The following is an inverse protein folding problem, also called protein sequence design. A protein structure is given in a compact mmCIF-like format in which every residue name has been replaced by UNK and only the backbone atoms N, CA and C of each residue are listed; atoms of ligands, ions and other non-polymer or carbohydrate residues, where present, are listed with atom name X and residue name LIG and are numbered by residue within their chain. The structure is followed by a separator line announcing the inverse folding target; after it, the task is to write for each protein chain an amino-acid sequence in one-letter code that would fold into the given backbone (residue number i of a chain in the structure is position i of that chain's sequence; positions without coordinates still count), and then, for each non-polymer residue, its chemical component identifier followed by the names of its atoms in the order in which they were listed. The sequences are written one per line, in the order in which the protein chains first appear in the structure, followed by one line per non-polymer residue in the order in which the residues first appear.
data_IF_849876974955
#
_entry.id   IF_849876974955
#
_cell.length_a   1.000
_cell.length_b   1.000
_cell.length_c   1.000
_cell.angle_alpha   90.00
_cell.angle_beta   90.00
_cell.angle_gamma   90.00
#
_symmetry.space_group_name_H-M   'P 1'
#
loop_
_entity.id
_entity.type
_entity.pdbx_description
1 polymer ?
#
# COMPACT_ATOMS: atom_id res chain seq x y z
N UNK A 1 0.87 -13.25 8.79
CA UNK A 1 1.14 -12.57 7.75
C UNK A 1 2.29 -12.09 7.71
N UNK A 2 3.12 -11.63 6.17
CA UNK A 2 4.40 -10.47 6.44
C UNK A 2 4.63 -9.24 6.01
N UNK A 3 4.42 -8.51 6.73
CA UNK A 3 5.00 -7.07 6.68
C UNK A 3 6.23 -6.53 6.48
N UNK A 4 6.47 -5.49 5.46
CA UNK A 4 7.56 -5.38 5.76
C UNK A 4 8.46 -3.84 4.99
N UNK A 5 9.27 -3.35 5.04
CA UNK A 5 9.88 -2.25 4.45
C UNK A 5 10.08 -3.20 2.76
N UNK A 6 10.07 -1.91 2.13
CA UNK A 6 10.40 -2.54 0.47
C UNK A 6 11.95 -2.67 0.40
N UNK A 7 12.35 -3.95 -0.18
CA UNK A 7 13.56 -4.16 -0.06
C UNK A 7 13.98 -5.05 1.87
N UNK A 8 12.95 -4.65 2.09
CA UNK A 8 13.24 -6.35 3.61
C UNK A 8 13.75 -7.84 3.99
N UNK A 9 13.44 -7.96 2.63
CA UNK A 9 13.35 -9.26 2.02
C UNK A 9 11.95 -10.56 2.11
N UNK A 10 11.64 -10.01 1.70
CA UNK A 10 9.94 -10.64 2.14
C UNK A 10 9.90 -11.70 0.69
N UNK A 11 10.29 -11.37 -0.51
CA UNK A 11 10.23 -12.07 -1.98
C UNK A 11 11.02 -13.54 -1.20
N UNK A 12 12.27 -12.93 -0.66
CA UNK A 12 13.38 -14.45 -0.23
C UNK A 12 12.66 -15.39 0.31
N UNK A 13 11.54 -14.70 1.63
CA UNK A 13 10.99 -15.48 2.16
C UNK A 13 9.86 -16.49 1.52
N UNK A 14 9.11 -15.65 0.92
CA UNK A 14 7.81 -16.33 -0.09
C UNK A 14 8.35 -17.15 -0.99
N UNK A 15 9.24 -17.28 -1.42
CA UNK A 15 9.99 -18.12 -2.68
C UNK A 15 9.92 -19.54 -1.58
N UNK A 16 10.58 -19.36 -0.18
CA UNK A 16 10.28 -20.75 0.71
C UNK A 16 9.45 -21.60 0.86
N UNK A 17 8.16 -20.97 0.68
CA UNK A 17 6.68 -21.29 1.45
C UNK A 17 6.37 -22.72 0.32
N UNK A 18 5.76 -23.62 1.38
CA UNK A 18 5.09 -24.73 0.33
C UNK A 18 4.19 -24.75 -0.83
N UNK A 19 3.57 -25.57 -1.32
CA UNK A 19 2.38 -25.12 -2.05
C UNK A 19 1.20 -24.90 -1.45
N UNK A 20 0.65 -25.62 -0.28
CA UNK A 20 -0.32 -25.35 0.68
C UNK A 20 -0.48 -23.58 0.69
N UNK A 21 0.19 -22.51 0.82
CA UNK A 21 0.46 -21.21 1.19
C UNK A 21 0.01 -20.44 -0.63
N UNK A 22 -0.69 -19.28 -0.08
CA UNK A 22 -1.10 -18.55 -1.21
C UNK A 22 -1.11 -17.09 -0.65
N UNK A 23 -0.11 -16.07 -1.61
CA UNK A 23 0.20 -14.85 -1.03
C UNK A 23 -1.01 -14.06 -1.71
N UNK A 24 -1.53 -13.20 -0.34
CA UNK A 24 -2.30 -12.54 -0.83
C UNK A 24 -1.56 -11.14 -0.73
N UNK A 25 -1.32 -10.04 -2.04
CA UNK A 25 -0.76 -8.95 -2.29
C UNK A 25 -1.20 -7.66 -1.14
N UNK A 26 -0.31 -7.10 -0.46
CA UNK A 26 -0.71 -6.04 0.57
C UNK A 26 0.52 -5.11 -0.11
N UNK A 27 -0.03 -4.18 -1.54
CA UNK A 27 1.02 -3.12 -1.61
C UNK A 27 -0.33 -2.88 -3.22
N UNK A 28 -0.46 -1.78 -2.90
CA UNK A 28 -1.14 -0.74 -3.79
C UNK A 28 -0.22 -0.51 -5.19
N UNK A 29 0.43 -0.63 -5.36
CA UNK A 29 1.14 -0.59 -7.05
C UNK A 29 1.32 -1.99 -8.04
N UNK A 30 1.88 -3.42 -6.86
CA UNK A 30 1.48 -4.61 -7.59
C UNK A 30 0.31 -4.60 -8.15
N UNK A 31 -0.94 -3.96 -7.92
CA UNK A 31 -2.13 -4.48 -8.55
C UNK A 31 -1.95 -4.07 -10.03
N UNK A 32 -1.08 -2.81 -10.77
CA UNK A 32 -1.22 -2.28 -12.18
C UNK A 32 0.09 -3.47 -12.64
N UNK A 33 -1.28 -4.19 -13.82
CA UNK A 33 -0.49 -4.62 -15.08
C UNK A 33 0.33 -4.31 -15.81
N UNK A 34 1.88 -4.47 -16.15
CA UNK A 34 2.35 -3.99 -17.17
C UNK A 34 3.30 -2.99 -16.43
N UNK A 35 3.39 -2.97 -15.36
CA UNK A 35 4.20 -2.27 -13.76
C UNK A 35 4.97 -3.55 -13.40
N UNK A 36 5.38 -3.89 -13.76
CA UNK A 36 5.84 -5.13 -13.14
C UNK A 36 7.22 -4.80 -12.18
N UNK A 37 8.52 -4.20 -12.98
CA UNK A 37 9.52 -3.87 -12.88
C UNK A 37 9.82 -2.90 -11.61
N UNK A 38 9.05 -1.76 -11.75
CA UNK A 38 8.86 -0.53 -10.83
C UNK A 38 8.94 -0.86 -9.57
N UNK A 39 7.44 -1.76 -9.57
CA UNK A 39 7.15 -1.86 -7.89
C UNK A 39 7.42 -3.25 -7.71
N UNK A 40 8.28 -4.06 -8.36
CA UNK A 40 9.01 -5.73 -8.19
C UNK A 40 7.77 -6.19 -7.49
N UNK A 41 6.45 -6.25 -8.53
CA UNK A 41 5.78 -7.49 -8.82
C UNK A 41 6.73 -8.58 -8.89
N UNK A 42 5.91 -9.78 -8.24
CA UNK A 42 6.66 -11.07 -7.80
C UNK A 42 6.43 -11.68 -9.25
N UNK A 43 7.68 -12.44 -10.11
CA UNK A 43 8.04 -12.48 -11.31
C UNK A 43 7.08 -14.42 -12.08
N UNK A 44 6.75 -14.67 -12.95
CA UNK A 44 6.03 -15.65 -13.50
C UNK A 44 6.64 -16.57 -13.19
N UNK A 45 7.82 -17.26 -12.46
CA UNK A 45 8.50 -18.12 -11.77
C UNK A 45 8.14 -18.47 -10.63
N UNK A 46 7.54 -17.16 -9.69
CA UNK A 46 7.41 -17.01 -8.39
C UNK A 46 5.63 -17.24 -7.93
N UNK A 47 5.37 -16.56 -9.19
CA UNK A 47 3.54 -16.58 -9.18
C UNK A 47 3.46 -18.07 -9.78
N UNK A 48 4.17 -18.98 -10.31
CA UNK A 48 3.88 -20.35 -10.82
C UNK A 48 4.43 -21.14 -9.63
N UNK A 49 5.20 -21.10 -8.56
CA UNK A 49 5.55 -21.64 -7.21
C UNK A 49 5.00 -21.24 -5.83
N UNK A 50 4.26 -19.73 -6.26
CA UNK A 50 2.94 -20.06 -4.75
C UNK A 50 2.51 -18.76 -5.80
N UNK A 51 1.05 -18.98 -5.46
CA UNK A 51 -0.28 -18.56 -6.14
C UNK A 51 0.32 -17.08 -5.72
N UNK A 52 -0.04 -15.95 -6.33
CA UNK A 52 -0.03 -14.17 -5.91
C UNK A 52 -1.38 -13.97 -6.12
N UNK A 53 -2.18 -13.55 -5.60
CA UNK A 53 -3.40 -12.41 -5.53
C UNK A 53 -3.39 -11.06 -5.65
N UNK A 54 -4.01 -10.38 -6.24
CA UNK A 54 -3.82 -8.80 -6.07
C UNK A 54 -2.61 -8.08 -7.04
N UNK A 55 -2.23 -8.98 -7.82
CA UNK A 55 -0.58 -8.55 -8.75
C UNK A 55 -1.53 -8.85 -9.96
N UNK A 56 -1.27 -7.17 -10.92
CA UNK A 56 -1.60 -7.07 -12.19
C UNK A 56 -3.25 -7.61 -12.36
N UNK A 57 -3.95 -6.77 -11.58
CA UNK A 57 -5.47 -7.22 -11.55
C UNK A 57 -6.53 -6.36 -12.17
N UNK A 58 -5.41 -5.13 -12.57
CA UNK A 58 -6.32 -3.48 -13.23
C UNK A 58 -5.01 -3.36 -14.15
N UNK A 59 -5.78 -2.43 -15.23
CA UNK A 59 -4.27 -2.03 -16.14
C UNK A 59 -4.15 -0.15 -15.68
N UNK A 60 -3.33 0.05 -16.18
CA UNK A 60 -2.45 1.13 -15.47
C UNK A 60 -3.30 2.27 -15.59
N UNK A 61 -4.28 2.53 -16.37
CA UNK A 61 -5.17 3.29 -16.38
C UNK A 61 -6.66 3.71 -15.59
N UNK A 62 -6.24 2.26 -14.86
CA UNK A 62 -7.79 2.18 -13.91
C UNK A 62 -7.36 2.98 -12.36
N UNK A 63 -8.44 3.16 -11.92
CA UNK A 63 -8.80 3.72 -10.97
C UNK A 63 -8.65 2.64 -9.78
N UNK A 64 -7.93 2.38 -8.48
CA UNK A 64 -8.18 1.26 -8.00
C UNK A 64 -8.40 2.04 -5.95
N UNK A 65 -9.03 1.73 -5.71
CA UNK A 65 -9.30 2.69 -4.09
C UNK A 65 -9.24 1.65 -3.05
N UNK A 66 -8.90 1.91 -1.96
CA UNK A 66 -8.88 1.26 -0.64
C UNK A 66 -10.02 -0.07 -0.27
N UNK A 67 -11.04 0.61 -0.89
CA UNK A 67 -12.47 0.04 -0.74
C UNK A 67 -12.47 -1.18 -1.65
N UNK A 68 -11.97 -1.17 -3.12
CA UNK A 68 -11.74 -2.06 -3.85
C UNK A 68 -11.02 -3.23 -3.37
N UNK A 69 -9.44 -2.53 -3.06
CA UNK A 69 -8.41 -3.13 -2.44
C UNK A 69 -9.23 -4.14 -1.07
N UNK A 70 -9.86 -3.60 -0.40
CA UNK A 70 -10.55 -4.99 0.77
C UNK A 70 -11.66 -5.79 0.22
N UNK A 71 -12.92 -5.28 -0.53
CA UNK A 71 -13.43 -6.03 -1.38
C UNK A 71 -12.44 -7.51 -1.88
N UNK A 72 -11.70 -6.85 -2.86
CA UNK A 72 -10.75 -7.76 -3.41
C UNK A 72 -9.79 -8.84 -2.68
N UNK A 73 -9.30 -8.50 -1.61
CA UNK A 73 -8.56 -9.00 -0.56
C UNK A 73 -9.50 -10.39 -0.07
N UNK A 74 -10.61 -9.69 0.88
CA UNK A 74 -11.61 -10.53 1.68
C UNK A 74 -12.30 -11.88 0.62
N UNK A 75 -12.28 -11.20 -0.54
CA UNK A 75 -12.92 -12.76 -1.91
C UNK A 75 -11.48 -13.48 -1.68
N UNK A 76 -10.53 -12.98 -1.93
CA UNK A 76 -9.18 -13.95 -2.29
C UNK A 76 -8.87 -14.70 -0.85
N UNK A 77 -8.50 -14.28 0.10
CA UNK A 77 -8.40 -14.78 1.60
C UNK A 77 -9.84 -15.92 1.30
N UNK A 78 -11.15 -15.66 1.55
CA UNK A 78 -12.09 -16.72 1.64
C UNK A 78 -11.93 -17.43 0.26
N UNK A 79 -11.47 -17.13 -0.94
CA UNK A 79 -10.97 -18.48 -2.06
C UNK A 79 -9.81 -19.48 -1.47
N UNK A 80 -9.27 -19.07 -0.85
CA UNK A 80 -7.74 -19.99 -0.72
C UNK A 80 -8.29 -20.77 0.84
N UNK A 81 -9.35 -20.00 1.22
CA UNK A 81 -9.44 -20.65 2.71
C UNK A 81 -10.41 -21.86 2.39
N UNK A 82 -11.46 -21.74 1.52
CA UNK A 82 -12.42 -22.62 0.39
C UNK A 82 -11.55 -23.43 -0.06
N UNK A 83 -10.54 -23.26 -0.33
CA UNK A 83 -9.16 -24.58 -1.15
C UNK A 83 -8.91 -25.05 -0.36
N UNK A 84 -8.84 -24.92 0.76
CA UNK A 84 -8.04 -25.71 1.96
C UNK A 84 -6.36 -25.38 1.97
N UNK A 85 -6.35 -23.85 1.50
CA UNK A 85 -4.94 -23.58 1.65
C UNK A 85 -4.83 -22.31 2.64
N UNK A 86 -3.60 -21.87 2.64
CA UNK A 86 -3.45 -20.91 3.86
C UNK A 86 -2.75 -19.81 3.44
N UNK A 87 -4.02 -18.57 3.50
CA UNK A 87 -3.68 -17.39 2.94
C UNK A 87 -2.44 -16.62 3.38
N UNK A 88 -1.33 -16.00 2.97
CA UNK A 88 -0.68 -15.04 3.54
C UNK A 88 -0.35 -13.42 3.22
N UNK A 89 -0.98 -12.33 3.86
CA UNK A 89 -1.00 -11.06 3.59
C UNK A 89 0.61 -10.68 3.75
N UNK A 90 1.01 -10.23 2.48
CA UNK A 90 2.26 -9.91 2.39
C UNK A 90 2.38 -8.99 1.73
N UNK A 91 3.46 -7.88 2.22
CA UNK A 91 3.50 -6.38 1.54
C UNK A 91 3.84 -5.53 2.89
N UNK A 92 3.51 -4.29 2.72
CA UNK A 92 3.67 -2.50 3.59
C UNK A 92 2.66 -1.89 3.19
N UNK A 93 1.94 -2.10 2.17
CA UNK A 93 0.91 -1.07 2.62
C UNK A 93 -0.16 -0.88 3.76
N UNK A 94 0.22 0.20 4.79
CA UNK A 94 -0.27 -0.17 6.28
C UNK A 94 -1.57 0.05 6.28
N UNK A 95 -1.99 1.33 5.08
CA UNK A 95 -3.72 1.37 4.96
C UNK A 95 -4.30 0.37 4.96
N UNK A 96 -3.93 -0.13 3.84
CA UNK A 96 -4.52 -1.48 3.00
C UNK A 96 -4.66 -2.42 4.68
N UNK A 97 -3.73 -2.39 4.86
CA UNK A 97 -4.23 -3.27 6.70
C UNK A 97 -5.14 -2.96 7.29
N UNK A 98 -5.15 -1.86 7.30
CA UNK A 98 -6.23 -1.45 8.16
C UNK A 98 -7.34 -1.28 8.05
N UNK A 99 -8.06 -1.23 6.39
CA UNK A 99 -8.97 -1.24 5.59
C UNK A 99 -9.68 -3.02 5.90
N UNK A 100 -8.38 -3.80 5.66
CA UNK A 100 -8.83 -4.85 6.10
C UNK A 100 -9.35 -4.72 7.76
N UNK A 101 -8.84 -4.70 8.37
CA UNK A 101 -9.34 -4.77 9.89
C UNK A 101 -10.40 -4.24 10.53
N UNK A 102 -10.12 -2.81 10.03
CA UNK A 102 -11.25 -1.96 10.27
C UNK A 102 -12.53 -1.43 9.32
N UNK A 103 -12.23 -2.01 8.54
CA UNK A 103 -13.28 -1.28 7.23
C UNK A 103 -13.04 -0.20 6.85
N UNK A 104 -13.76 0.69 6.22
CA UNK A 104 -13.74 1.52 5.60
C UNK A 104 -14.60 2.53 6.60
N UNK A 105 -13.87 4.23 6.78
CA UNK A 105 -15.00 4.95 7.41
C UNK A 105 -16.47 4.83 6.83
N UNK A 106 -17.79 4.55 7.88
CA UNK A 106 -18.48 4.64 7.16
C UNK A 106 -18.71 6.26 7.24
N UNK A 107 -18.27 6.85 6.28
CA UNK A 107 -18.58 8.49 5.33
C UNK A 107 -19.35 7.87 4.41
N UNK A 108 -21.02 8.27 4.92
CA UNK A 108 -21.84 8.27 4.14
C UNK A 108 -21.28 9.28 2.90
N UNK A 109 -21.01 8.88 1.30
CA UNK A 109 -20.42 10.00 0.61
C UNK A 109 -21.29 10.46 -0.22
N UNK A 110 -22.21 11.46 0.02
CA UNK A 110 -22.76 12.52 -0.88
C UNK A 110 -22.35 12.55 -2.10
N UNK A 111 -22.27 11.64 -3.12
CA UNK A 111 -22.17 11.99 -4.38
C UNK A 111 -22.09 13.20 -5.46
N UNK A 112 -23.46 14.62 -4.50
CA UNK A 112 -23.10 15.86 -5.32
C UNK A 112 -22.06 16.66 -4.27
N UNK A 113 -21.58 16.45 -3.23
CA UNK A 113 -21.01 16.97 -2.30
C UNK A 113 -19.79 16.71 -2.87
N UNK A 114 -19.33 15.40 -3.14
CA UNK A 114 -18.18 14.70 -3.56
C UNK A 114 -17.75 15.66 -5.31
N UNK A 115 -18.82 15.70 -5.69
CA UNK A 115 -18.50 16.37 -7.35
C UNK A 115 -18.17 17.54 -7.33
N UNK A 116 -19.03 18.56 -6.04
CA UNK A 116 -18.84 19.95 -6.02
C UNK A 116 -17.09 20.09 -5.71
N UNK A 117 -17.05 19.34 -4.12
CA UNK A 117 -15.64 19.62 -3.79
C UNK A 117 -14.44 19.28 -4.78
N UNK A 118 -14.41 18.10 -5.81
CA UNK A 118 -13.76 18.09 -6.82
C UNK A 118 -13.51 19.13 -8.07
N UNK A 119 -14.23 20.00 -7.98
CA UNK A 119 -14.43 21.45 -8.94
C UNK A 119 -13.86 22.30 -8.19
N UNK A 120 -13.50 22.56 -6.65
CA UNK A 120 -13.20 23.57 -5.36
C UNK A 120 -11.46 23.48 -6.16
N UNK A 121 -10.87 24.55 -6.13
CA UNK A 121 -9.22 24.45 -5.62
C UNK A 121 -9.21 24.39 -4.73
N UNK A 122 -7.99 24.19 -3.85
CA UNK A 122 -7.37 23.84 -2.59
C UNK A 122 -7.52 25.11 -1.93
N UNK A 123 -7.61 26.05 -2.00
CA UNK A 123 -8.20 26.93 -1.03
C UNK A 123 -9.60 27.48 -0.73
N UNK A 124 -10.20 27.13 -1.73
CA UNK A 124 -11.52 27.03 -1.86
C UNK A 124 -12.05 25.68 -0.19
N UNK A 125 -11.07 24.65 -0.78
CA UNK A 125 -11.65 23.33 -0.18
C UNK A 125 -11.58 23.96 1.48
N UNK A 126 -9.85 24.17 1.80
CA UNK A 126 -9.52 24.70 3.00
C UNK A 126 -10.24 25.66 3.83
N UNK A 127 -11.01 26.51 3.16
CA UNK A 127 -11.72 27.96 3.83
C UNK A 127 -13.19 26.87 4.45
N UNK A 128 -13.96 26.03 3.05
CA UNK A 128 -15.04 25.33 3.53
C UNK A 128 -14.31 24.66 4.89
N UNK A 129 -13.57 23.87 5.14
CA UNK A 129 -13.11 22.69 5.88
C UNK A 129 -12.91 23.54 7.13
N UNK A 130 -12.41 25.03 7.27
CA UNK A 130 -12.27 25.40 8.55
C UNK A 130 -13.16 25.56 8.90
N UNK A 131 -14.39 26.29 8.17
CA UNK A 131 -15.95 26.62 8.36
C UNK A 131 -16.20 25.65 8.73
N UNK A 132 -16.49 24.25 8.81
CA UNK A 132 -17.18 23.23 9.31
C UNK A 132 -16.75 22.30 9.98
N UNK A 133 -15.15 22.50 9.91
CA UNK A 133 -14.63 21.67 11.25
C UNK A 133 -12.97 21.96 10.92
N UNK A 134 -13.17 23.17 11.83
CA UNK A 134 -11.42 23.77 12.46
C UNK A 134 -10.98 23.24 12.98
N UNK A 135 -11.12 22.30 14.16
CA UNK A 135 -10.14 21.37 14.39
C UNK A 135 -9.40 20.46 13.83
N UNK A 136 -10.18 20.19 12.72
CA UNK A 136 -9.67 18.86 11.65
C UNK A 136 -8.06 19.61 11.03
N UNK A 137 -8.02 20.85 10.96
CA UNK A 137 -7.04 22.04 10.47
C UNK A 137 -5.85 22.50 11.52
N UNK A 138 -4.75 20.88 12.16
CA UNK A 138 -3.87 21.43 12.86
C UNK A 138 -2.53 21.33 12.25
N UNK A 139 -1.66 21.88 12.31
CA UNK A 139 -0.06 21.05 11.92
C UNK A 139 0.06 19.66 12.34
N UNK A 140 -0.09 18.26 11.28
CA UNK A 140 -0.02 17.75 12.55
C UNK A 140 1.07 17.04 12.86
N UNK A 141 1.31 16.48 13.68
CA UNK A 141 2.75 16.34 14.20
C UNK A 141 3.93 15.12 13.07
N UNK A 142 4.45 14.11 13.47
CA UNK A 142 5.17 13.07 11.96
C UNK A 142 4.17 12.01 12.08
N UNK A 143 2.69 12.68 12.17
CA UNK A 143 1.78 11.72 11.76
C UNK A 143 0.30 12.49 11.25
N UNK A 144 -0.46 11.87 10.61
CA UNK A 144 -2.17 12.15 10.16
C UNK A 144 -2.22 11.83 11.80
N UNK A 145 -2.45 12.79 12.45
CA UNK A 145 -2.91 12.46 13.83
C UNK A 145 -4.49 11.99 13.63
N UNK A 146 -5.27 11.62 14.43
CA UNK A 146 -6.48 10.71 14.43
C UNK A 146 -7.64 12.28 13.98
N UNK A 147 -8.04 12.07 12.71
CA UNK A 147 -9.20 13.25 12.50
C UNK A 147 -8.62 14.65 12.33
N UNK A 148 -6.96 14.39 12.38
CA UNK A 148 -6.83 15.75 11.29
C UNK A 148 -5.71 15.64 10.32
N UNK A 149 -5.59 16.82 10.02
CA UNK A 149 -5.01 16.84 8.35
C UNK A 149 -3.72 18.40 8.45
N UNK A 150 -2.73 18.78 7.74
CA UNK A 150 -1.86 19.56 7.48
C UNK A 150 -2.96 20.21 6.05
N UNK A 151 -2.90 21.85 6.42
CA UNK A 151 -3.49 22.82 5.07
C UNK A 151 -2.60 22.78 3.82
N UNK A 152 -1.96 21.54 3.69
CA UNK A 152 -0.92 21.76 2.53
C UNK A 152 -1.17 20.24 1.86
N UNK A 153 -1.50 19.60 2.95
CA UNK A 153 -1.91 18.09 2.11
C UNK A 153 -3.65 18.09 1.71
N UNK A 154 -3.22 18.82 0.37
CA UNK A 154 -4.41 18.88 -0.80
C UNK A 154 -5.38 17.79 -0.92
N UNK A 155 -4.84 16.56 -0.68
CA UNK A 155 -5.31 15.00 -0.73
C UNK A 155 -6.49 14.96 0.68
N UNK A 156 -5.83 15.13 1.63
CA UNK A 156 -6.64 15.07 3.21
C UNK A 156 -7.61 16.41 3.33
N UNK A 157 -7.24 17.31 2.45
CA UNK A 157 -7.68 18.32 2.90
C UNK A 157 -9.60 18.04 2.57
N UNK A 158 -9.49 17.59 0.75
CA UNK A 158 -10.69 17.21 -0.39
C UNK A 158 -11.24 16.41 0.38
N UNK A 159 -10.76 15.25 1.32
CA UNK A 159 -11.10 13.70 1.37
C UNK A 159 -11.99 14.11 3.20
N UNK A 160 -11.44 15.17 3.97
CA UNK A 160 -11.99 15.55 5.00
C UNK A 160 -12.99 16.18 4.88
N UNK A 161 -13.49 17.32 3.70
CA UNK A 161 -14.56 18.00 3.33
C UNK A 161 -15.24 17.32 3.12
N UNK A 162 -15.39 16.69 1.94
CA UNK A 162 -16.12 15.44 1.58
C UNK A 162 -16.98 14.48 3.08
N UNK A 163 -15.76 14.42 4.00
CA UNK A 163 -16.71 13.51 4.87
C UNK A 163 -17.65 14.19 5.65
N UNK A 164 -16.90 15.57 6.22
CA UNK A 164 -17.62 16.19 7.10
C UNK A 164 -19.05 16.78 6.40
N UNK A 165 -18.75 17.41 5.49
CA UNK A 165 -19.83 17.86 4.55
C UNK A 165 -21.05 16.91 4.40
N UNK A 166 -20.20 15.48 3.74
CA UNK A 166 -21.74 14.44 3.88
C UNK A 166 -22.12 13.99 4.91
N UNK A 167 -21.56 13.83 5.88
CA UNK A 167 -21.98 13.23 7.01
C UNK A 167 -22.79 14.72 8.27
N UNK A 168 -22.43 15.47 8.16
CA UNK A 168 -23.19 16.86 9.37
C UNK A 168 -21.89 16.65 10.10
N UNK A 169 -20.92 15.67 10.17
CA UNK A 169 -20.48 15.28 11.39
C UNK A 169 -18.94 15.99 11.37
N UNK A 170 -18.00 16.33 12.36
CA UNK A 170 -16.90 16.14 12.67
C UNK A 170 -15.85 15.42 12.18
N UNK A 171 -14.57 15.40 11.98
CA UNK A 171 -13.19 14.22 12.00
C UNK A 171 -13.06 13.45 13.01
N UNK A 172 -13.46 14.47 14.31
CA UNK A 172 -13.18 13.44 15.79
C UNK A 172 -14.72 13.13 15.79
N UNK A 173 -15.79 12.94 15.25
CA UNK A 173 -17.00 12.34 15.65
C UNK A 173 -16.76 10.85 15.07
N UNK A 174 -16.50 10.96 13.35
CA UNK A 174 -16.67 10.37 12.46
C UNK A 174 -15.40 8.88 12.80
N UNK A 175 -14.16 9.25 13.54
CA UNK A 175 -13.42 8.47 14.02
C UNK A 175 -13.51 7.67 15.24
N UNK A 176 -14.11 8.33 16.44
CA UNK A 176 -14.78 7.29 17.74
C UNK A 176 -15.86 6.56 16.70
N UNK A 177 -16.87 6.75 16.00
CA UNK A 177 -17.65 5.58 15.35
C UNK A 177 -17.36 4.83 15.11
N UNK A 178 -15.92 5.05 14.52
CA UNK A 178 -14.62 3.37 13.76
C UNK A 178 -14.37 2.49 14.68
N UNK A 179 -14.43 3.34 15.67
CA UNK A 179 -13.08 2.00 16.58
C UNK A 179 -13.91 1.07 17.50
N UNK A 180 -15.33 0.87 16.53
CA UNK A 180 -16.48 -0.08 16.92
C UNK A 180 -16.56 -1.10 15.88
N UNK A 181 -15.68 -1.01 14.39
CA UNK A 181 -15.71 -1.87 13.48
C UNK A 181 -14.78 -2.63 13.02
N UNK A 182 -15.32 -4.20 13.15
CA UNK A 182 -13.98 -5.06 13.45
C UNK A 182 -14.60 -5.86 11.69
N UNK A 183 -13.43 -6.07 11.51
CA UNK A 183 -12.85 -6.86 10.33
C UNK A 183 -13.17 -8.45 10.37
N UNK A 184 -13.77 -9.10 8.92
CA UNK A 184 -14.15 -10.36 9.77
C UNK A 184 -12.92 -11.54 9.86
N UNK A 185 -11.89 -11.04 9.54
CA UNK A 185 -10.25 -11.88 10.13
C UNK A 185 -9.95 -11.12 10.89
N UNK A 186 -9.34 -11.70 11.82
CA UNK A 186 -7.50 -11.47 12.85
C UNK A 186 -6.46 -11.85 12.25
N UNK A 187 -5.83 -10.16 12.14
CA UNK A 187 -4.92 -10.48 10.90
C UNK A 187 -3.14 -10.68 11.96
N UNK A 188 -2.76 -11.74 12.28
CA UNK A 188 -1.48 -11.95 12.99
C UNK A 188 -0.09 -11.90 12.43
N UNK A 189 0.80 -11.62 12.77
CA UNK A 189 2.76 -11.99 12.12
C UNK A 189 3.20 -11.36 12.70
N UNK A 190 4.70 -10.95 11.41
CA UNK A 190 5.61 -10.27 11.67
C UNK A 190 5.98 -8.89 10.98
N UNK A 191 6.69 -8.14 11.41
CA UNK A 191 6.77 -6.95 10.24
C UNK A 191 9.03 -7.19 10.70
N UNK A 192 9.19 -7.30 9.09
CA UNK A 192 10.35 -7.68 8.77
C UNK A 192 11.52 -6.22 8.94
N UNK A 193 12.21 -6.48 9.13
CA UNK A 193 13.14 -5.07 9.08
C UNK A 193 14.82 -5.22 9.75
N UNK A 194 15.43 -5.71 8.50
CA UNK A 194 17.19 -6.13 8.38
C UNK A 194 17.87 -4.87 9.08
N UNK A 195 17.53 -3.87 9.54
CA UNK A 195 18.50 -2.82 10.27
C UNK A 195 18.89 -2.34 9.07
N UNK A 196 18.74 -1.04 9.12
CA UNK A 196 19.12 0.05 7.99
C UNK A 196 19.97 -0.20 7.14
N UNK A 197 21.01 -0.20 7.70
CA UNK A 197 22.47 -0.30 6.89
C UNK A 197 22.06 -1.42 5.79
N UNK A 198 21.56 -2.92 6.28
CA UNK A 198 21.51 -3.84 5.03
C UNK A 198 20.26 -3.02 4.54
N UNK A 199 19.18 -2.24 4.87
CA UNK A 199 18.00 -1.74 3.82
C UNK A 199 18.40 -0.99 3.19
N UNK A 200 19.54 0.11 3.66
CA UNK A 200 19.84 1.23 2.31
C UNK A 200 20.82 0.14 1.16
N UNK A 201 21.47 -0.49 1.62
CA UNK A 201 22.40 -1.27 0.79
C UNK A 201 21.63 -1.85 -0.18
N UNK A 202 20.50 -2.89 0.36
CA UNK A 202 19.34 -3.48 -0.24
C UNK A 202 18.78 -2.34 -1.69
N UNK A 203 18.42 -1.17 -0.87
CA UNK A 203 17.43 -0.52 -2.02
C UNK A 203 18.56 0.48 -2.64
N UNK A 204 19.87 0.70 -2.34
CA UNK A 204 20.63 1.09 -3.63
C UNK A 204 20.80 -0.28 -5.06
N UNK A 205 20.98 -1.61 -4.35
CA UNK A 205 21.15 -2.43 -5.61
C UNK A 205 20.22 -2.51 -5.85
N UNK A 206 18.58 -2.12 -5.59
CA UNK A 206 17.64 -2.74 -6.21
C UNK A 206 17.03 -1.55 -7.33
N UNK A 207 17.74 -0.46 -7.14
CA UNK A 207 17.41 0.31 -8.43
C UNK A 207 18.44 0.29 -9.82
N UNK A 208 19.75 -0.02 -9.14
CA UNK A 208 20.38 -0.42 -10.50
C UNK A 208 19.85 -1.72 -10.94
N UNK A 209 19.58 -2.63 -10.15
CA UNK A 209 18.83 -3.82 -10.71
C UNK A 209 16.93 -3.36 -11.95
N UNK A 210 16.52 -2.72 -11.30
CA UNK A 210 15.41 -2.26 -11.79
C UNK A 210 15.64 -1.38 -13.22
N UNK A 211 16.52 -0.56 -13.58
CA UNK A 211 17.39 -0.30 -14.80
C UNK A 211 17.47 -0.92 -15.57
N UNK A 212 18.49 -2.06 -14.52
CA UNK A 212 19.19 -2.89 -15.73
C UNK A 212 18.24 -3.82 -16.48
N UNK A 213 16.74 -4.14 -16.14
CA UNK A 213 15.81 -5.12 -16.06
C UNK A 213 14.93 -4.10 -17.25
N UNK A 214 15.32 -3.14 -17.27
CA UNK A 214 13.92 -1.95 -18.39
C UNK A 214 13.25 -1.34 -18.01
N UNK A 215 13.65 -0.91 -16.74
CA UNK A 215 12.36 -0.11 -15.99
C UNK A 215 12.07 1.42 -17.58
N UNK A 216 12.87 1.58 -17.78
CA UNK A 216 12.76 3.26 -18.81
C UNK A 216 11.88 2.33 -19.71
N UNK A 217 12.20 0.99 -20.27
CA UNK A 217 11.03 0.60 -21.14
C UNK A 217 10.12 0.14 -21.11
N UNK A 218 9.50 -0.55 -19.48
CA UNK A 218 8.35 -0.57 -19.08
C UNK A 218 7.69 0.96 -19.07
N UNK A 219 7.98 1.86 -18.58
CA UNK A 219 7.92 2.60 -18.20
C UNK A 219 7.31 3.43 -19.55
N UNK A 220 8.44 3.90 -20.91
CA UNK A 220 8.01 4.09 -21.80
C UNK A 220 7.12 3.47 -22.77
N UNK A 221 6.72 1.88 -22.42
CA UNK A 221 5.76 1.37 -23.17
C UNK A 221 4.06 1.81 -22.38
N UNK A 222 4.08 1.85 -21.18
CA UNK A 222 2.88 1.51 -20.39
C UNK A 222 2.68 3.38 -21.04
N UNK A 223 3.82 4.59 -20.85
CA UNK A 223 3.12 5.95 -21.25
C UNK A 223 2.52 6.39 -22.78
N UNK A 224 3.31 4.99 -23.93
CA UNK A 224 2.74 5.10 -25.08
C UNK A 224 1.30 4.61 -25.27
N UNK A 225 1.11 3.86 -24.26
CA UNK A 225 -0.26 2.85 -24.74
C UNK A 225 -1.10 3.96 -23.99
N UNK A 226 -1.23 4.09 -22.55
CA UNK A 226 -2.26 4.46 -21.74
C UNK A 226 -1.89 6.32 -21.30
N UNK A 227 -0.95 6.25 -21.79
CA UNK A 227 -0.76 8.21 -21.24
C UNK A 227 0.05 8.39 -20.07
N UNK A 228 -0.22 9.47 -19.54
CA UNK A 228 0.29 9.83 -17.86
C UNK A 228 -1.33 9.37 -17.16
N UNK A 229 -1.05 8.27 -16.70
CA UNK A 229 -2.30 7.91 -15.92
C UNK A 229 -1.84 7.22 -14.66
N UNK A 230 -2.65 6.90 -13.87
CA UNK A 230 -2.71 6.62 -11.89
C UNK A 230 -1.59 5.80 -12.16
N UNK A 231 -1.05 4.53 -12.38
CA UNK A 231 -0.30 3.73 -12.71
C UNK A 231 0.96 3.99 -12.75
N UNK A 232 1.43 5.39 -13.80
CA UNK A 232 2.84 5.93 -13.66
C UNK A 232 2.95 7.22 -12.76
N UNK A 233 1.69 7.56 -11.75
CA UNK A 233 2.03 8.34 -10.76
C UNK A 233 2.57 7.90 -9.58
N UNK A 234 2.77 6.34 -9.57
CA UNK A 234 3.07 5.29 -8.47
C UNK A 234 4.80 5.90 -8.42
N UNK A 235 5.32 5.46 -6.93
CA UNK A 235 7.08 6.05 -6.75
C UNK A 235 7.83 5.51 -8.20
N UNK A 236 8.86 6.72 -8.28
CA UNK A 236 9.18 6.51 -8.92
C UNK A 236 9.42 6.16 -10.79
N UNK A 237 8.10 6.48 -11.18
CA UNK A 237 7.42 6.18 -12.63
C UNK A 237 8.01 8.15 -13.25
N UNK A 238 7.58 8.49 -12.21
CA UNK A 238 7.76 10.32 -12.71
C UNK A 238 8.86 10.69 -12.71
N UNK A 239 9.67 10.47 -11.95
CA UNK A 239 11.20 10.42 -12.39
C UNK A 239 11.81 9.97 -13.58
N UNK A 240 11.63 7.94 -13.81
CA UNK A 240 11.61 8.02 -15.17
C UNK A 240 10.91 8.28 -16.00
N UNK A 241 9.67 9.20 -16.35
CA UNK A 241 9.51 10.07 -17.22
C UNK A 241 10.18 10.81 -17.17
N UNK A 242 10.68 11.67 -16.68
CA UNK A 242 11.53 12.96 -16.55
C UNK A 242 12.86 12.64 -17.38
N UNK A 243 13.55 11.67 -16.81
CA UNK A 243 14.61 11.25 -17.49
C UNK A 243 14.50 10.66 -18.85
N UNK A 244 13.31 9.90 -19.06
CA UNK A 244 12.85 9.41 -21.04
C UNK A 244 12.53 10.84 -21.66
N UNK A 245 12.18 11.96 -21.22
CA UNK A 245 12.04 13.27 -21.74
C UNK A 245 13.01 14.33 -22.01
N UNK A 246 15.10 13.75 -21.12
CA UNK A 246 15.30 14.51 -21.44
C UNK A 246 16.06 15.76 -20.22
N UNK A 247 15.17 15.73 -19.50
CA UNK A 247 14.94 16.82 -18.19
C UNK A 247 15.70 16.09 -16.92
N UNK A 248 16.74 14.37 -16.99
CA UNK A 248 17.23 14.12 -16.04
C UNK A 248 18.00 13.04 -16.26
N UNK A 249 19.13 13.15 -15.96
CA UNK A 249 20.28 12.14 -16.40
C UNK A 249 20.09 11.04 -15.76
N UNK A 250 20.32 9.74 -16.33
CA UNK A 250 20.77 8.39 -15.83
C UNK A 250 20.46 8.62 -14.11
N UNK A 251 22.03 9.08 -13.62
CA UNK A 251 22.74 9.06 -12.76
C UNK A 251 21.93 9.98 -11.46
N UNK A 252 21.12 10.96 -12.12
CA UNK A 252 19.94 11.93 -11.32
C UNK A 252 19.19 10.69 -10.97
N UNK A 253 18.23 10.11 -11.90
CA UNK A 253 17.21 8.88 -11.83
C UNK A 253 17.47 7.99 -10.91
N UNK A 254 18.90 7.61 -10.65
CA UNK A 254 18.80 6.32 -9.78
C UNK A 254 18.84 6.98 -8.13
N UNK A 255 19.87 8.26 -8.07
CA UNK A 255 19.56 8.83 -7.13
C UNK A 255 18.54 8.98 -6.06
N UNK A 256 17.25 9.80 -7.29
CA UNK A 256 16.23 10.21 -6.46
C UNK A 256 15.62 8.73 -6.35
N UNK A 257 15.52 7.88 -7.44
CA UNK A 257 14.73 6.52 -7.03
C UNK A 257 14.71 5.73 -5.77
N UNK A 258 16.95 6.04 -5.44
CA UNK A 258 16.81 5.94 -4.27
C UNK A 258 16.57 6.30 -2.77
N UNK A 259 16.46 8.05 -2.82
CA UNK A 259 15.81 8.46 -1.95
C UNK A 259 14.58 8.35 -2.07
N UNK A 260 13.51 8.09 -3.10
CA UNK A 260 12.35 8.21 -3.12
C UNK A 260 11.61 6.61 -2.10
N UNK A 261 12.73 5.64 -2.98
CA UNK A 261 11.97 4.41 -2.11
C UNK A 261 12.76 4.03 -0.35
N UNK A 262 13.96 5.24 0.14
CA UNK A 262 14.23 5.16 1.41
C UNK A 262 13.20 5.69 2.00
N UNK A 263 12.25 6.65 1.44
CA UNK A 263 11.57 7.72 2.69
C UNK A 263 10.50 6.66 2.32
N UNK A 264 9.97 5.67 1.48
CA UNK A 264 8.88 5.26 1.00
C UNK A 264 9.20 3.87 2.28
N UNK A 265 10.36 3.67 2.72
CA UNK A 265 10.37 2.35 3.43
C UNK A 265 10.34 2.94 4.82
N UNK A 266 11.07 3.96 5.29
CA UNK A 266 10.88 4.88 6.69
C UNK A 266 9.61 5.53 7.16
N UNK A 267 8.64 5.60 5.96
CA UNK A 267 6.85 6.34 5.93
C UNK A 267 6.66 4.05 6.20
N UNK A 268 6.67 3.32 5.72
CA UNK A 268 6.40 1.82 6.07
C UNK A 268 6.55 1.48 7.63
N UNK A 269 8.33 1.76 7.92
CA UNK A 269 8.13 1.38 9.54
C UNK A 269 7.65 1.85 10.37
N UNK A 270 7.55 3.52 10.17
CA UNK A 270 7.01 4.51 11.05
C UNK A 270 5.37 4.10 11.19
N UNK A 271 4.66 3.49 10.57
CA UNK A 271 3.49 3.05 10.57
C UNK A 271 2.96 2.00 11.39
N UNK A 272 3.72 0.92 10.97
CA UNK A 272 3.74 -0.68 11.42
C UNK A 272 4.82 -0.54 12.75
N UNK A 273 5.20 0.02 13.08
CA UNK A 273 5.44 0.57 14.48
C UNK A 273 4.50 0.57 15.83
N UNK A 274 3.18 0.97 14.74
CA UNK A 274 2.14 1.25 15.77
C UNK A 274 1.27 0.05 15.70
N UNK A 275 1.80 -1.10 14.98
CA UNK A 275 0.28 -2.18 14.81
C UNK A 275 0.84 -2.74 15.43
N UNK A 276 0.37 -4.30 16.03
CA UNK A 276 0.12 -4.93 16.64
C UNK A 276 0.85 -6.44 16.31
N UNK A 277 2.18 -6.10 15.63
CA UNK A 277 3.25 -7.43 14.60
C UNK A 277 4.27 -7.27 15.23
N UNK A 278 5.10 -8.67 15.50
CA UNK A 278 6.13 -8.78 16.33
C UNK A 278 7.58 -8.17 15.11
N UNK A 279 8.18 -7.35 15.60
CA UNK A 279 9.38 -6.61 14.87
C UNK A 279 10.77 -7.57 14.56
N UNK A 280 10.86 -7.89 13.76
CA UNK A 280 11.94 -9.21 13.75
C UNK A 280 12.83 -8.54 12.72
N UNK A 281 14.23 -8.91 13.14
CA UNK A 281 15.47 -8.29 12.15
C UNK A 281 15.68 -9.67 10.71
N UNK A 282 15.13 -10.54 10.94
CA UNK A 282 15.36 -11.56 10.02
C UNK A 282 14.16 -12.93 10.51
N UNK A 283 14.27 -13.95 9.67
CA UNK A 283 13.67 -14.98 9.78
C UNK A 283 14.84 -16.00 8.99
N UNK A 284 14.92 -17.16 9.63
CA UNK A 284 15.58 -18.14 9.21
C UNK A 284 14.73 -19.06 8.29
N UNK A 285 15.32 -20.08 7.43
CA UNK A 285 14.53 -20.45 6.41
C UNK A 285 13.33 -21.68 7.35
N UNK A 286 12.34 -21.92 6.49
CA UNK A 286 11.06 -22.30 7.12
C UNK A 286 10.49 -21.73 8.20
N UNK A 287 10.76 -20.33 8.99
CA UNK A 287 10.69 -20.27 10.30
C UNK A 287 8.92 -19.66 9.86
N UNK A 288 9.20 -19.03 8.54
CA UNK A 288 7.88 -17.91 8.32
C UNK A 288 6.67 -19.21 7.85
N UNK A 289 7.39 -20.39 7.23
CA UNK A 289 5.72 -21.65 7.16
C UNK A 289 5.85 -22.68 8.53
N UNK A 290 6.49 -21.94 9.35
CA UNK A 290 6.29 -22.53 10.88
C UNK A 290 5.02 -21.83 11.89
N UNK A 291 5.93 -20.68 11.19
CA UNK A 291 4.70 -19.29 11.80
C UNK A 291 3.44 -19.17 11.30
N UNK A 292 3.57 -19.37 10.13
CA UNK A 292 1.96 -19.25 9.21
C UNK A 292 1.30 -20.53 9.48
N UNK A 293 1.28 -21.83 9.77
CA UNK A 293 1.06 -23.01 10.26
C UNK A 293 0.62 -22.97 11.89
N UNK A 294 1.47 -22.48 12.44
CA UNK A 294 0.80 -22.51 14.08
C UNK A 294 -0.28 -21.47 14.22
N UNK A 295 -0.19 -20.23 13.62
CA UNK A 295 -0.93 -19.25 13.88
C UNK A 295 -2.34 -19.20 12.65
N UNK A 296 -2.50 -20.28 12.05
CA UNK A 296 -3.39 -20.32 11.42
C UNK A 296 -4.18 -21.85 11.88
N UNK A 297 -3.40 -22.82 12.23
CA UNK A 297 -3.62 -24.10 12.90
C UNK A 297 -4.67 -23.96 14.35
N UNK A 298 -4.10 -22.93 14.78
CA UNK A 298 -4.48 -22.32 16.48
C UNK A 298 -6.19 -21.40 16.12
N UNK A 299 -6.41 -21.22 14.75
CA UNK A 299 -7.77 -20.28 14.53
C UNK A 299 -8.46 -21.34 14.62
N UNK A 300 -8.56 -22.91 14.16
CA UNK A 300 -9.90 -23.19 13.90
C UNK A 300 -10.33 -23.63 12.69
N UNK A 301 -9.86 -22.76 11.20
CA UNK A 301 -10.14 -23.09 10.54
C UNK A 301 -10.63 -24.04 9.52
N UNK A 302 -9.43 -25.06 9.84
CA UNK A 302 -8.72 -26.37 9.29
C UNK A 302 -9.89 -27.58 10.10
N UNK A 303 -11.38 -27.83 9.94
CA UNK A 303 -11.61 -28.84 9.93
C UNK A 303 -12.11 -29.99 8.89
#
# INVERSE_FOLDING_TARGET
MLAGATGSGKTELVEELGEEFEVISLDSRQIYRELEIGTAAPDAALRKKVPHHLVGIIDPDESFTAMDYRQAALRAIESVIRSNHIPILVGGAGFYLRMLRTGPFQSHTDPEKEALVRNMDHEQRLERLRTLDPDSLTQPGEHPARGRCHPNDAYRVERFLIAVWSSGKSMQELWEEKEHSEGPFEFQGVFLHPGEEILWKRLHSRVDQMIERGLLEEARHCAQKYGICPGLQTLGYKEVLECLNGNLSIEALKERLWIAHRQYARRQRIWFQKETLEHVEGLASGQLEALARNLFGASGIIH
#
